data_IF_800974797624
#
_entry.id   IF_800974797624
#
_cell.length_a   1.000
_cell.length_b   1.000
_cell.length_c   1.000
_cell.angle_alpha   90.00
_cell.angle_beta   90.00
_cell.angle_gamma   90.00
#
_symmetry.space_group_name_H-M   'P 1'
#
loop_
_entity.id
_entity.type
_entity.pdbx_description
1 polymer ?
#
# COMPACT_ATOMS: atom_id res chain seq x y z
N UNK A 1 -1.33 -16.01 8.70
CA UNK A 1 -1.79 -15.94 7.60
C UNK A 1 -1.75 -14.38 7.26
N UNK A 2 -1.85 -13.36 6.25
CA UNK A 2 -1.67 -12.33 5.24
C UNK A 2 -2.83 -11.35 4.71
N UNK A 3 -2.77 -10.52 5.01
CA UNK A 3 -4.05 -9.25 4.11
C UNK A 3 -3.46 -8.62 2.90
N UNK A 4 -3.91 -8.29 1.90
CA UNK A 4 -3.62 -7.23 1.12
C UNK A 4 -4.38 -5.50 1.72
N UNK A 5 -3.68 -5.09 2.49
CA UNK A 5 -4.57 -3.91 3.29
C UNK A 5 -4.24 -2.80 1.69
N UNK A 6 -3.70 -2.69 0.84
CA UNK A 6 -3.76 -1.94 -0.06
C UNK A 6 -3.61 -2.74 -1.82
N UNK A 7 -4.43 -3.05 -2.42
CA UNK A 7 -4.32 -3.36 -3.34
C UNK A 7 -4.73 -2.31 -4.44
N UNK A 8 -3.74 -2.50 -5.28
CA UNK A 8 -3.38 -1.40 -6.58
C UNK A 8 -3.85 -0.01 -6.30
N UNK A 9 -3.43 0.35 -5.52
CA UNK A 9 -3.63 2.20 -4.78
C UNK A 9 -2.36 3.15 -6.20
N UNK A 10 -1.85 2.55 -6.50
CA UNK A 10 -0.88 2.97 -7.32
C UNK A 10 -0.86 3.52 -8.67
N UNK A 11 -0.53 5.17 -9.04
CA UNK A 11 -0.72 5.04 -10.64
C UNK A 11 0.35 4.31 -11.44
N UNK A 12 0.13 4.52 -12.68
CA UNK A 12 1.05 3.91 -13.85
C UNK A 12 1.63 4.62 -14.39
N UNK A 13 1.09 5.89 -14.53
CA UNK A 13 1.97 7.26 -15.63
C UNK A 13 1.82 8.49 -14.73
N UNK A 14 2.95 9.46 -15.14
CA UNK A 14 3.51 10.63 -14.24
C UNK A 14 2.27 11.76 -14.07
N UNK A 15 1.07 11.59 -14.12
CA UNK A 15 0.00 12.17 -13.97
C UNK A 15 -0.17 12.17 -12.67
N UNK A 16 -0.52 10.67 -11.72
CA UNK A 16 -0.56 10.71 -10.52
C UNK A 16 -0.15 9.87 -10.01
N UNK A 17 0.30 9.98 -8.36
CA UNK A 17 1.04 9.34 -7.95
C UNK A 17 0.18 7.91 -7.19
N UNK A 18 -1.43 8.07 -7.39
CA UNK A 18 -2.17 7.22 -7.07
C UNK A 18 -3.44 7.19 -7.83
N UNK A 19 -4.20 5.89 -7.75
CA UNK A 19 -5.12 5.73 -8.68
C UNK A 19 -6.63 6.66 -8.31
N UNK A 20 -7.18 7.25 -9.54
CA UNK A 20 -8.52 7.56 -9.16
C UNK A 20 -9.96 6.88 -8.65
N UNK A 21 -9.56 6.88 -7.53
CA UNK A 21 -10.72 5.61 -6.96
C UNK A 21 -11.61 6.51 -5.99
N UNK A 22 -12.84 6.06 -5.83
CA UNK A 22 -13.62 6.81 -4.53
C UNK A 22 -13.05 6.99 -3.46
N UNK A 23 -12.42 5.83 -2.92
CA UNK A 23 -11.29 5.86 -1.66
C UNK A 23 -10.39 7.16 -1.73
N UNK A 24 -9.93 7.41 -3.14
CA UNK A 24 -8.87 9.06 -2.94
C UNK A 24 -9.59 9.92 -3.40
N UNK A 25 -10.95 10.14 -3.82
CA UNK A 25 -11.56 11.03 -3.34
C UNK A 25 -11.92 11.65 -2.66
N UNK A 26 -12.42 10.59 -1.78
CA UNK A 26 -12.89 10.92 0.00
C UNK A 26 -11.93 11.55 0.82
N UNK A 27 -10.67 10.82 0.38
CA UNK A 27 -10.07 10.54 2.17
C UNK A 27 -7.88 11.47 1.68
N UNK A 28 -8.40 11.77 0.10
CA UNK A 28 -6.98 11.91 -0.30
C UNK A 28 -6.01 11.18 -0.13
N UNK A 29 -4.90 11.55 -0.58
CA UNK A 29 -3.38 10.79 -0.84
C UNK A 29 -2.78 10.05 0.88
N UNK A 30 -3.60 10.42 1.64
CA UNK A 30 -3.39 9.65 3.25
C UNK A 30 -4.28 8.62 3.31
N UNK A 31 -5.16 8.07 2.53
CA UNK A 31 -5.57 7.21 2.72
C UNK A 31 -5.45 5.75 2.85
N UNK A 32 -4.24 5.05 1.98
CA UNK A 32 -3.24 4.16 2.23
C UNK A 32 -2.73 3.95 3.23
N UNK A 33 -2.03 5.22 3.90
CA UNK A 33 -1.58 5.31 5.38
C UNK A 33 -2.07 4.83 6.32
N UNK A 34 -3.61 5.82 6.69
CA UNK A 34 -4.28 5.21 7.90
C UNK A 34 -4.90 3.90 7.33
N UNK A 35 -5.27 3.34 6.26
CA UNK A 35 -5.45 1.97 5.97
C UNK A 35 -4.69 1.05 6.68
N UNK A 36 -3.13 1.08 6.49
CA UNK A 36 -2.00 0.62 7.51
C UNK A 36 -2.05 0.30 8.57
N UNK A 37 -2.24 1.82 9.43
CA UNK A 37 -2.10 1.93 11.17
C UNK A 37 -3.73 1.58 11.13
N UNK A 38 -4.42 1.80 10.89
CA UNK A 38 -5.59 0.78 11.06
C UNK A 38 -5.95 -0.64 11.48
N UNK A 39 -4.73 -1.11 10.48
CA UNK A 39 -4.57 -2.75 10.30
C UNK A 39 -3.54 -2.80 11.01
N UNK A 40 -2.79 -2.44 11.50
CA UNK A 40 -1.60 -2.63 12.19
C UNK A 40 -2.45 -2.80 13.93
N UNK A 41 -3.13 -1.62 14.16
CA UNK A 41 -3.83 -1.23 15.67
C UNK A 41 -5.15 -2.54 15.88
N UNK A 42 -5.19 -3.12 14.86
CA UNK A 42 -6.55 -4.23 15.19
C UNK A 42 -5.66 -5.18 15.00
N UNK A 43 -4.66 -5.89 14.28
CA UNK A 43 -3.75 -6.92 14.60
C UNK A 43 -3.35 -7.03 16.05
N UNK A 44 -2.90 -5.59 16.27
CA UNK A 44 -2.11 -5.51 18.07
C UNK A 44 -3.30 -5.95 19.11
N UNK A 45 -4.49 -5.33 18.72
CA UNK A 45 -5.89 -5.75 19.70
C UNK A 45 -6.41 -6.58 19.78
N UNK A 46 -5.94 -7.71 18.33
CA UNK A 46 -6.50 -8.94 18.22
C UNK A 46 -5.75 -10.80 19.19
N UNK A 47 -4.50 -9.65 19.25
CA UNK A 47 -3.04 -10.19 19.18
C UNK A 47 -2.92 -11.20 18.43
N UNK A 48 -2.71 -10.81 16.78
CA UNK A 48 -2.66 -11.99 15.55
C UNK A 48 -1.41 -11.30 15.05
N UNK A 49 -0.54 -12.44 14.44
CA UNK A 49 0.55 -12.37 14.03
C UNK A 49 0.03 -12.12 12.38
N UNK A 50 -0.79 -11.88 12.05
CA UNK A 50 -1.26 -11.54 10.71
C UNK A 50 -0.08 -10.48 9.98
N UNK A 51 0.33 -10.57 8.85
CA UNK A 51 0.92 -9.52 8.03
C UNK A 51 0.35 -9.03 6.67
N UNK A 52 0.57 -7.47 6.81
CA UNK A 52 -0.09 -6.56 6.21
C UNK A 52 0.92 -5.99 5.12
N UNK A 53 0.14 -6.34 3.77
CA UNK A 53 0.91 -6.42 2.37
C UNK A 53 0.12 -5.31 1.53
N UNK A 54 1.22 -4.81 1.08
CA UNK A 54 0.76 -3.81 0.16
C UNK A 54 0.71 -4.64 -1.34
N UNK A 55 -0.02 -4.96 -1.98
CA UNK A 55 -0.44 -5.86 -3.13
C UNK A 55 -0.68 -4.94 -4.42
N UNK A 56 0.31 -5.01 -5.26
CA UNK A 56 0.53 -4.22 -7.10
C UNK A 56 0.73 -5.38 -7.93
N UNK A 57 0.07 -5.00 -9.29
CA UNK A 57 0.44 -5.35 -10.40
C UNK A 57 1.00 -4.16 -11.29
N UNK A 58 1.73 -4.66 -12.53
CA UNK A 58 2.57 -4.15 -13.05
C UNK A 58 4.17 -3.67 -12.68
N UNK A 59 3.96 -3.85 -11.29
CA UNK A 59 5.48 -3.47 -10.71
C UNK A 59 6.66 -3.62 -11.40
N UNK A 60 6.66 -5.13 -11.79
CA UNK A 60 7.57 -5.53 -12.45
C UNK A 60 8.20 -4.76 -13.81
N UNK A 61 7.18 -4.74 -14.82
CA UNK A 61 7.11 -3.91 -15.92
C UNK A 61 7.30 -2.57 -16.22
N UNK A 62 6.41 -1.46 -15.04
CA UNK A 62 6.36 -0.46 -15.43
C UNK A 62 7.13 0.31 -14.16
N UNK A 63 7.99 1.22 -14.72
CA UNK A 63 9.76 1.78 -13.56
C UNK A 63 8.12 2.67 -13.23
N UNK A 64 7.58 3.41 -13.54
CA UNK A 64 6.74 4.50 -13.17
C UNK A 64 6.08 4.24 -11.43
N UNK A 65 5.34 3.37 -11.81
CA UNK A 65 4.74 2.32 -11.08
C UNK A 65 5.25 1.75 -10.09
N UNK A 66 6.55 0.89 -10.14
CA UNK A 66 7.31 0.34 -9.50
C UNK A 66 8.33 2.03 -7.97
N UNK A 67 8.35 2.49 -9.03
CA UNK A 67 9.37 3.99 -8.16
C UNK A 67 7.97 4.49 -7.09
N UNK A 68 7.12 4.78 -7.54
CA UNK A 68 5.72 4.97 -6.69
C UNK A 68 5.86 4.26 -5.41
N UNK A 69 5.44 2.76 -5.75
CA UNK A 69 5.48 2.00 -5.11
C UNK A 69 6.46 1.61 -4.26
N UNK A 70 7.80 1.97 -4.72
CA UNK A 70 9.02 1.78 -3.64
C UNK A 70 8.97 2.76 -3.12
N UNK A 71 8.68 3.99 -3.27
CA UNK A 71 9.13 5.36 -2.60
C UNK A 71 7.83 5.34 -1.16
N UNK A 72 6.58 4.75 -1.44
CA UNK A 72 5.54 4.60 -0.74
C UNK A 72 5.53 4.02 0.78
N UNK A 73 6.57 2.69 0.07
CA UNK A 73 6.71 1.83 1.32
C UNK A 73 7.95 1.98 2.03
N UNK A 74 8.70 2.86 1.72
CA UNK A 74 10.08 3.19 2.30
C UNK A 74 9.71 4.40 2.99
N UNK A 75 8.56 5.49 2.92
CA UNK A 75 8.33 6.40 3.58
C UNK A 75 7.09 6.21 4.58
N UNK A 76 6.76 4.85 4.42
CA UNK A 76 6.01 3.86 5.56
C UNK A 76 6.87 3.71 6.70
N UNK A 77 7.65 2.52 6.25
CA UNK A 77 8.75 2.11 7.18
C UNK A 77 9.58 3.71 8.06
N UNK A 78 9.93 4.47 6.99
CA UNK A 78 10.56 5.66 7.26
C UNK A 78 10.06 6.54 9.05
N UNK A 79 8.70 6.16 8.88
CA UNK A 79 7.59 6.44 9.53
C UNK A 79 7.18 5.70 11.03
N UNK A 80 7.62 4.69 10.84
CA UNK A 80 7.11 3.94 11.49
C UNK A 80 5.91 2.58 11.56
N UNK A 81 5.03 2.64 10.53
CA UNK A 81 3.83 2.19 9.83
C UNK A 81 4.73 0.97 9.09
N UNK A 82 3.83 0.22 9.82
CA UNK A 82 3.84 -1.84 9.62
C UNK A 82 3.75 -1.86 8.76
N UNK A 83 4.45 -2.51 7.52
CA UNK A 83 4.22 -3.22 6.21
C UNK A 83 4.53 -4.04 6.19
N UNK A 84 4.44 -5.31 6.05
CA UNK A 84 4.99 -6.77 6.15
C UNK A 84 6.33 -6.98 4.95
N UNK A 85 4.98 -6.28 3.76
CA UNK A 85 5.54 -6.88 2.82
C UNK A 85 5.40 -6.20 1.54
N UNK A 86 5.36 -6.66 0.25
CA UNK A 86 4.85 -6.36 -1.26
C UNK A 86 4.29 -7.40 -2.00
N UNK A 87 3.08 -7.55 -2.14
CA UNK A 87 2.48 -8.49 -3.12
C UNK A 87 3.25 -8.23 -4.68
N UNK A 88 3.47 -8.88 -5.47
CA UNK A 88 3.77 -8.88 -7.38
C UNK A 88 3.10 -9.64 -7.51
N UNK A 89 1.48 -9.53 -8.21
CA UNK A 89 0.52 -9.83 -8.63
C UNK A 89 1.08 -11.06 -9.83
N UNK A 90 2.06 -10.91 -10.57
CA UNK A 90 3.05 -11.70 -11.70
C UNK A 90 1.48 -11.57 -12.73
N UNK A 91 0.24 -10.90 -12.87
CA UNK A 91 0.07 -10.71 -14.24
C UNK A 91 0.37 -10.84 -16.01
#
# INVERSE_FOLDING_TARGET
YDWDVGNEPMGYDRKSEYKDYPIYRAFGPDYVKKTFEIAAETLDRLGSDAKLFLNETKVVNNNVKADYTYNLIKSFLAQGIRVDGLGIQSH
#
